data_IF_671048027614
#
_entry.id   IF_671048027614
#
_cell.length_a   1.000
_cell.length_b   1.000
_cell.length_c   1.000
_cell.angle_alpha   90.00
_cell.angle_beta   90.00
_cell.angle_gamma   90.00
#
_symmetry.space_group_name_H-M   'P 1'
#
loop_
_entity.id
_entity.type
_entity.pdbx_description
1 polymer ?
#
# COMPACT_ATOMS: atom_id res chain seq x y z
N UNK A 1 3.51 -24.14 4.88
CA UNK A 1 1.82 -23.72 4.29
C UNK A 1 0.71 -23.01 5.57
N UNK A 2 0.92 -24.28 6.58
CA UNK A 2 -0.22 -24.38 7.88
C UNK A 2 -0.06 -23.01 8.45
N UNK A 3 1.06 -22.28 8.38
CA UNK A 3 1.21 -21.15 9.14
C UNK A 3 1.06 -20.05 8.34
N UNK A 4 0.43 -20.01 7.49
CA UNK A 4 -0.24 -18.66 5.84
C UNK A 4 -1.85 -18.80 6.08
N UNK A 5 -2.20 -20.20 6.15
CA UNK A 5 -3.56 -20.48 6.11
C UNK A 5 -4.26 -19.87 7.14
N UNK A 6 -3.43 -20.24 8.48
CA UNK A 6 -4.16 -19.62 9.36
C UNK A 6 -3.82 -18.35 10.00
N UNK A 7 -2.94 -17.69 9.03
CA UNK A 7 -2.84 -15.88 9.31
C UNK A 7 -4.14 -15.41 8.53
N UNK A 8 -4.36 -16.17 7.01
CA UNK A 8 -5.79 -15.70 6.22
C UNK A 8 -7.13 -15.45 7.47
N UNK A 9 -6.94 -16.92 8.09
CA UNK A 9 -8.30 -17.04 9.04
C UNK A 9 -8.34 -15.34 10.37
N UNK A 10 -7.44 -14.86 10.72
CA UNK A 10 -6.95 -14.02 11.55
C UNK A 10 -7.63 -12.39 10.68
N UNK A 11 -7.00 -12.46 9.32
CA UNK A 11 -7.31 -11.23 8.45
C UNK A 11 -8.23 -11.52 7.90
N UNK A 12 -8.67 -9.63 7.03
CA UNK A 12 -9.25 -9.83 6.09
C UNK A 12 -8.43 -9.68 5.00
N UNK A 13 -8.46 -10.26 3.90
CA UNK A 13 -8.05 -10.59 2.40
C UNK A 13 -8.71 -8.84 1.81
N UNK A 14 -8.01 -8.12 1.68
CA UNK A 14 -8.83 -6.68 0.61
C UNK A 14 -8.05 -7.41 -1.21
N UNK A 15 -9.17 -7.22 -2.18
CA UNK A 15 -8.89 -7.51 -3.57
C UNK A 15 -8.40 -6.41 -4.27
N UNK A 16 -7.54 -6.63 -4.96
CA UNK A 16 -7.30 -5.36 -6.06
C UNK A 16 -8.85 -5.10 -6.81
N UNK A 17 -9.49 -4.34 -7.31
CA UNK A 17 -10.59 -3.74 -7.88
C UNK A 17 -10.39 -2.32 -8.63
N UNK A 18 -11.30 -2.16 -9.32
CA UNK A 18 -11.72 -1.31 -10.07
C UNK A 18 -10.85 0.10 -9.50
N UNK A 19 -11.46 0.57 -8.05
CA UNK A 19 -10.99 1.54 -7.30
C UNK A 19 -10.12 1.76 -6.98
N UNK A 20 -9.19 0.63 -6.56
CA UNK A 20 -7.98 0.24 -6.44
C UNK A 20 -6.69 0.79 -7.62
N UNK A 21 -7.01 0.41 -8.88
CA UNK A 21 -6.67 0.33 -9.89
C UNK A 21 -6.79 1.77 -10.25
N UNK A 22 -7.87 2.67 -10.33
CA UNK A 22 -7.91 3.85 -10.24
C UNK A 22 -7.24 5.15 -9.51
N UNK A 23 -6.68 5.00 -8.16
CA UNK A 23 -5.82 4.96 -7.26
C UNK A 23 -4.29 5.04 -7.99
N UNK A 24 -4.00 3.51 -8.19
CA UNK A 24 -2.76 3.17 -8.58
C UNK A 24 -2.73 4.16 -9.66
N UNK A 25 -3.34 4.41 -11.33
CA UNK A 25 -3.22 5.14 -12.20
C UNK A 25 -2.59 6.53 -11.96
N UNK A 26 -3.45 7.38 -11.27
CA UNK A 26 -3.24 8.16 -10.53
C UNK A 26 -2.18 8.40 -10.24
N UNK A 27 -1.71 7.83 -9.13
CA UNK A 27 -0.58 7.84 -8.55
C UNK A 27 0.91 7.54 -8.98
N UNK A 28 0.86 6.76 -10.32
CA UNK A 28 1.75 5.91 -11.11
C UNK A 28 2.11 7.37 -11.72
N UNK A 29 0.76 8.37 -12.61
CA UNK A 29 0.95 8.75 -13.55
C UNK A 29 2.04 10.06 -12.31
N UNK A 30 1.72 10.63 -11.23
CA UNK A 30 2.27 11.50 -10.98
C UNK A 30 3.67 11.22 -10.32
N UNK A 31 3.90 9.91 -10.14
CA UNK A 31 5.49 9.49 -10.13
C UNK A 31 6.11 9.77 -11.37
N UNK A 32 5.67 9.36 -12.61
CA UNK A 32 6.20 9.47 -13.39
C UNK A 32 6.37 10.76 -13.97
N UNK A 33 5.69 11.77 -13.43
CA UNK A 33 5.50 13.22 -13.88
C UNK A 33 7.19 13.74 -12.96
N UNK A 34 7.23 13.54 -11.45
CA UNK A 34 7.74 13.54 -10.83
C UNK A 34 9.08 12.91 -10.88
N UNK A 35 9.55 11.99 -11.72
CA UNK A 35 10.65 10.81 -11.75
C UNK A 35 11.24 10.15 -10.86
N UNK A 36 9.86 9.95 -9.94
CA UNK A 36 10.29 8.81 -8.72
C UNK A 36 9.24 7.51 -9.26
N UNK A 37 10.10 6.24 -8.48
CA UNK A 37 10.29 4.97 -8.82
C UNK A 37 9.93 4.56 -7.47
N UNK A 38 8.79 4.83 -6.97
CA UNK A 38 7.96 3.46 -6.23
C UNK A 38 8.07 1.90 -6.58
N UNK A 39 8.63 0.69 -6.15
CA UNK A 39 8.17 -0.65 -6.80
C UNK A 39 6.61 -0.77 -7.15
N UNK A 40 6.64 -1.19 -7.95
CA UNK A 40 5.04 -1.34 -8.66
C UNK A 40 4.08 -2.07 -7.75
N UNK A 41 4.57 -3.07 -6.91
CA UNK A 41 4.56 -3.53 -5.98
C UNK A 41 3.84 -2.90 -4.73
N UNK A 42 4.41 -2.52 -3.89
CA UNK A 42 4.48 -0.59 -2.95
C UNK A 42 3.78 0.06 -3.79
N UNK A 43 3.38 0.04 -4.71
CA UNK A 43 2.24 1.11 -5.34
C UNK A 43 1.18 0.66 -5.54
N UNK A 44 0.80 -0.29 -5.68
CA UNK A 44 -0.29 -1.07 -5.37
C UNK A 44 -1.13 -1.16 -4.12
N UNK A 45 -0.19 -1.74 -2.96
CA UNK A 45 -0.08 -2.04 -1.50
C UNK A 45 -0.47 -0.80 -1.32
N UNK A 46 -0.15 0.94 -1.58
CA UNK A 46 -0.41 1.99 -1.19
C UNK A 46 -1.63 2.33 -1.78
N UNK A 47 -1.91 2.12 -3.26
CA UNK A 47 -3.44 2.27 -3.57
C UNK A 47 -4.49 1.74 -2.98
N UNK A 48 -4.21 0.29 -2.45
CA UNK A 48 -5.18 -0.35 -1.48
C UNK A 48 -5.52 0.31 -0.58
N UNK A 49 -4.22 0.71 0.01
CA UNK A 49 -4.63 1.25 1.86
C UNK A 49 -5.15 2.58 1.42
N UNK A 50 -5.23 3.13 0.69
CA UNK A 50 -5.69 4.90 0.23
C UNK A 50 -6.97 4.66 -0.51
N UNK A 51 -7.29 3.79 -1.63
CA UNK A 51 -8.85 3.28 -1.63
C UNK A 51 -9.82 3.09 -0.71
N UNK A 52 -9.21 2.44 0.15
CA UNK A 52 -9.99 2.00 1.32
C UNK A 52 -9.65 2.76 2.54
N UNK A 53 -9.27 3.69 2.63
CA UNK A 53 -9.22 4.92 4.06
C UNK A 53 -8.38 3.69 5.31
N UNK A 54 -7.36 3.06 4.63
CA UNK A 54 -6.50 2.38 5.93
C UNK A 54 -5.28 3.02 5.85
N UNK A 55 -4.56 2.51 7.18
CA UNK A 55 -3.24 2.93 7.37
C UNK A 55 -2.42 1.58 7.30
N UNK A 56 -1.26 2.20 6.30
CA UNK A 56 -0.47 1.15 5.95
C UNK A 56 0.81 0.82 7.12
N UNK A 57 0.55 0.07 7.48
CA UNK A 57 1.18 -0.90 8.69
C UNK A 57 2.97 -1.16 7.93
N UNK A 58 4.18 -0.79 7.86
CA UNK A 58 5.61 -1.39 7.34
C UNK A 58 6.81 -0.64 8.42
N UNK A 59 7.15 -1.75 8.34
CA UNK A 59 8.77 -0.88 8.74
C UNK A 59 9.55 -0.73 7.58
N UNK A 60 8.90 -0.89 6.63
CA UNK A 60 10.00 -0.27 5.17
C UNK A 60 9.38 1.18 4.61
N UNK A 61 9.37 2.15 5.92
CA UNK A 61 8.23 3.37 5.91
C UNK A 61 9.04 4.58 4.59
N UNK A 62 10.52 4.10 4.30
CA UNK A 62 11.02 5.05 3.75
C UNK A 62 10.84 5.49 2.18
N UNK A 63 10.28 3.70 1.81
CA UNK A 63 9.34 3.78 0.42
C UNK A 63 8.28 3.95 -0.29
N UNK A 64 7.57 4.28 1.15
CA UNK A 64 6.21 4.55 1.38
C UNK A 64 6.17 6.11 1.74
N UNK A 65 7.14 6.76 2.00
CA UNK A 65 7.09 8.40 2.39
C UNK A 65 6.58 9.20 1.37
N UNK A 66 5.87 10.35 1.22
CA UNK A 66 5.68 10.98 0.28
C UNK A 66 4.82 10.37 -0.90
N UNK A 67 4.35 9.68 -0.54
CA UNK A 67 3.04 9.01 -1.03
C UNK A 67 1.60 10.06 -1.04
N UNK A 68 0.88 10.68 -1.82
CA UNK A 68 0.35 11.18 -0.67
C UNK A 68 -1.30 10.87 -0.41
N UNK A 69 -1.34 11.29 0.59
CA UNK A 69 -2.99 10.83 1.54
C UNK A 69 -2.69 9.15 1.59
N UNK A 70 -1.19 8.89 1.86
CA UNK A 70 -1.12 7.07 2.56
C UNK A 70 -0.90 7.31 3.52
N UNK A 71 -1.48 7.16 4.76
CA UNK A 71 -1.12 6.62 6.46
C UNK A 71 -0.73 5.65 6.70
N UNK A 72 0.77 5.82 7.49
CA UNK A 72 2.04 5.39 7.66
C UNK A 72 1.97 5.09 9.30
N UNK A 73 2.06 3.88 9.72
CA UNK A 73 2.52 3.03 10.81
C UNK A 73 3.46 2.62 11.02
N UNK A 74 4.64 2.28 11.81
CA UNK A 74 5.52 1.31 12.17
C UNK A 74 5.77 0.94 13.24
N UNK A 75 4.99 -0.42 13.53
CA UNK A 75 4.88 -0.95 14.75
C UNK A 75 6.02 -1.38 15.23
N UNK A 76 7.32 -1.61 15.05
CA UNK A 76 8.79 -1.78 15.07
C UNK A 76 9.12 -0.69 16.01
N UNK A 77 8.64 0.63 15.73
CA UNK A 77 9.17 1.87 16.44
C UNK A 77 8.34 2.19 17.59
N UNK A 78 9.25 2.16 18.39
CA UNK A 78 8.72 2.35 19.81
C UNK A 78 7.67 3.59 20.05
#
# INVERSE_FOLDING_TARGET
>A
MEGLTELFRELETVLVDTNVAEVFGDLRARQFDAGRLTPLTDLWIASTAIAHDLTLVTHNTKDFEGIPGLSLADWLTP
#
